data_IF_411726904133
#
_entry.id   IF_411726904133
#
_cell.length_a   1.000
_cell.length_b   1.000
_cell.length_c   1.000
_cell.angle_alpha   90.00
_cell.angle_beta   90.00
_cell.angle_gamma   90.00
#
_symmetry.space_group_name_H-M   'P 1'
#
loop_
_entity.id
_entity.type
_entity.pdbx_description
1 polymer ?
#
# COMPACT_ATOMS: atom_id res chain seq x y z
N UNK A 1 -25.61 9.97 -13.42
CA UNK A 1 -24.46 10.63 -12.59
C UNK A 1 -23.93 11.56 -13.78
N UNK A 2 -23.68 12.86 -13.40
CA UNK A 2 -23.12 13.56 -14.70
C UNK A 2 -21.70 13.38 -14.63
N UNK A 3 -21.21 13.65 -16.11
CA UNK A 3 -19.62 13.45 -16.15
C UNK A 3 -19.15 14.25 -15.67
N UNK A 4 -19.24 15.61 -15.46
CA UNK A 4 -18.20 16.67 -14.95
C UNK A 4 -17.92 16.44 -13.18
N UNK A 5 -18.95 15.51 -12.29
CA UNK A 5 -19.23 15.15 -11.26
C UNK A 5 -17.84 14.23 -10.94
N UNK A 6 -17.54 13.04 -11.93
CA UNK A 6 -16.49 12.13 -12.12
C UNK A 6 -15.27 13.08 -12.36
N UNK A 7 -14.59 13.62 -13.58
CA UNK A 7 -13.69 14.74 -13.27
C UNK A 7 -13.38 15.29 -12.35
N UNK A 8 -13.99 15.90 -11.51
CA UNK A 8 -13.99 16.85 -10.33
C UNK A 8 -13.35 15.78 -9.29
N UNK A 9 -13.48 14.78 -9.32
CA UNK A 9 -13.41 13.97 -8.59
C UNK A 9 -12.04 13.18 -8.90
N UNK A 10 -11.33 12.92 -10.32
CA UNK A 10 -10.40 12.49 -10.30
C UNK A 10 -8.91 13.82 -10.21
N UNK A 11 -9.33 14.93 -10.32
CA UNK A 11 -8.62 16.00 -10.00
C UNK A 11 -8.49 16.61 -8.75
N UNK A 12 -9.49 16.68 -7.77
CA UNK A 12 -9.49 17.00 -6.47
C UNK A 12 -9.50 16.30 -5.10
N UNK A 13 -9.47 14.46 -5.73
CA UNK A 13 -9.37 13.13 -5.37
C UNK A 13 -11.06 12.71 -4.99
N UNK A 14 -10.75 11.32 -5.19
CA UNK A 14 -12.22 10.73 -4.89
C UNK A 14 -12.55 10.44 -3.77
N UNK A 15 -11.28 10.54 -2.45
CA UNK A 15 -11.66 10.14 -1.04
C UNK A 15 -11.27 11.49 -0.41
N UNK A 16 -11.80 11.77 0.99
CA UNK A 16 -11.44 13.03 1.77
C UNK A 16 -10.34 12.88 2.32
N UNK A 17 -9.56 11.79 2.06
CA UNK A 17 -7.47 12.32 2.25
C UNK A 17 -7.01 12.84 1.22
N UNK A 18 -7.58 12.12 0.03
CA UNK A 18 -6.63 13.19 -0.86
C UNK A 18 -7.29 14.34 -1.27
N UNK A 19 -8.37 14.47 -0.92
CA UNK A 19 -8.91 16.22 -1.06
C UNK A 19 -7.77 16.76 0.20
N UNK A 20 -7.57 16.80 1.14
CA UNK A 20 -6.83 17.51 2.30
C UNK A 20 -5.21 16.93 1.80
N UNK A 21 -4.82 16.34 1.05
CA UNK A 21 -3.54 16.48 0.50
C UNK A 21 -4.10 17.29 -0.94
N UNK A 22 -4.49 17.25 -1.70
CA UNK A 22 -4.39 18.25 -3.04
C UNK A 22 -4.34 19.54 -2.19
N UNK A 23 -5.89 19.71 -1.49
CA UNK A 23 -5.19 21.16 -0.95
C UNK A 23 -4.66 21.98 -0.41
N UNK A 24 -4.09 20.95 0.65
CA UNK A 24 -3.07 21.24 1.41
C UNK A 24 -1.51 21.70 0.44
N UNK A 25 -1.49 20.51 -0.73
CA UNK A 25 -0.71 21.12 -1.95
C UNK A 25 -0.90 22.24 -2.47
N UNK A 26 -1.98 22.73 -2.70
CA UNK A 26 -2.46 24.17 -3.79
C UNK A 26 -1.93 25.02 -2.40
N UNK A 27 -2.20 24.94 -1.60
CA UNK A 27 -2.15 26.36 -0.41
C UNK A 27 -0.78 26.42 0.00
N UNK A 28 0.32 25.18 0.03
CA UNK A 28 1.76 25.61 0.15
C UNK A 28 2.09 25.76 -1.37
N UNK A 29 1.77 25.91 -2.55
CA UNK A 29 2.61 26.32 -3.18
C UNK A 29 1.75 27.55 -3.92
N UNK A 30 0.83 28.18 -3.63
CA UNK A 30 -0.06 29.18 -3.59
C UNK A 30 0.62 30.44 -2.68
N UNK A 31 0.96 30.08 -1.28
CA UNK A 31 1.53 30.67 -0.59
C UNK A 31 3.31 30.77 -0.55
N UNK A 32 4.05 29.62 -1.52
CA UNK A 32 5.24 29.50 -1.72
C UNK A 32 5.52 30.42 -2.56
N UNK A 33 4.05 30.95 -3.85
CA UNK A 33 4.46 31.75 -4.79
C UNK A 33 4.48 33.09 -5.09
N UNK A 34 3.44 33.61 -3.73
CA UNK A 34 3.81 34.75 -2.78
C UNK A 34 5.18 35.38 -1.80
N UNK A 35 5.30 33.55 -1.45
CA UNK A 35 6.84 34.26 -0.86
C UNK A 35 8.06 34.48 -1.37
N UNK A 36 8.27 33.26 -2.29
CA UNK A 36 9.25 33.14 -3.05
C UNK A 36 9.10 32.59 -4.67
N UNK A 37 8.81 33.27 -5.24
CA UNK A 37 8.37 32.84 -6.56
C UNK A 37 9.21 32.01 -7.26
N UNK A 38 11.07 32.16 -6.65
CA UNK A 38 12.03 31.52 -7.06
C UNK A 38 12.00 29.50 -6.69
N UNK A 39 11.66 29.36 -5.71
CA UNK A 39 11.57 28.72 -4.89
C UNK A 39 10.14 28.01 -5.39
N UNK A 40 9.10 28.79 -5.24
CA UNK A 40 8.11 27.64 -5.92
C UNK A 40 8.49 27.06 -7.40
N UNK A 41 8.67 27.78 -8.54
CA UNK A 41 9.09 27.36 -9.73
C UNK A 41 10.07 26.02 -9.73
N UNK A 42 11.04 25.83 -9.20
CA UNK A 42 12.03 25.23 -8.56
C UNK A 42 11.52 23.92 -8.43
N UNK A 43 11.16 23.92 -6.94
CA UNK A 43 10.13 23.42 -6.19
C UNK A 43 8.65 22.54 -7.49
N UNK A 44 8.22 22.41 -8.18
CA UNK A 44 7.44 22.42 -8.87
C UNK A 44 7.69 21.83 -10.06
N UNK A 45 8.97 22.15 -10.73
CA UNK A 45 9.93 21.48 -11.87
C UNK A 45 10.37 20.33 -11.15
N UNK A 46 11.32 20.37 -10.07
CA UNK A 46 11.42 18.88 -9.54
C UNK A 46 10.76 18.04 -9.06
N UNK A 47 8.99 18.38 -8.56
CA UNK A 47 7.97 17.92 -8.47
C UNK A 47 7.48 16.90 -9.75
N UNK A 48 7.61 17.70 -11.20
CA UNK A 48 6.93 17.01 -12.08
C UNK A 48 8.37 15.91 -12.36
N UNK A 49 9.20 16.37 -12.34
CA UNK A 49 10.52 15.34 -12.60
C UNK A 49 10.31 14.15 -11.93
N UNK A 50 10.14 14.45 -10.53
CA UNK A 50 9.84 12.79 -9.98
C UNK A 50 9.07 12.15 -10.07
N UNK A 51 7.46 13.02 -10.75
CA UNK A 51 6.23 12.12 -11.09
C UNK A 51 6.93 11.17 -12.32
N UNK A 52 7.60 12.08 -13.12
CA UNK A 52 7.90 11.82 -14.47
C UNK A 52 8.63 10.36 -14.27
N UNK A 53 9.94 10.67 -13.42
CA UNK A 53 10.42 9.49 -12.85
C UNK A 53 10.07 7.90 -12.31
N UNK A 54 8.88 8.13 -11.41
CA UNK A 54 8.00 7.60 -10.96
C UNK A 54 6.66 6.54 -11.61
N UNK A 55 6.25 7.62 -12.78
CA UNK A 55 4.95 7.58 -13.31
C UNK A 55 4.91 6.28 -14.29
N UNK A 56 6.12 5.33 -15.04
CA UNK A 56 5.99 4.29 -15.46
C UNK A 56 6.22 2.99 -14.39
N UNK A 57 6.63 3.27 -13.48
CA UNK A 57 7.18 2.30 -12.21
C UNK A 57 5.49 2.14 -11.68
N UNK A 58 4.71 3.19 -11.33
CA UNK A 58 3.37 3.40 -11.06
C UNK A 58 2.18 2.69 -11.93
N UNK A 59 2.15 2.98 -13.17
CA UNK A 59 1.90 2.15 -14.22
C UNK A 59 1.74 0.81 -14.29
N UNK A 60 3.10 0.33 -14.62
CA UNK A 60 3.66 -0.92 -14.41
C UNK A 60 2.90 -1.75 -13.08
N UNK A 61 2.69 -0.69 -11.56
CA UNK A 61 2.36 -1.55 -10.80
C UNK A 61 1.33 -1.69 -10.63
N UNK A 62 0.00 -1.06 -11.27
CA UNK A 62 -1.53 -0.96 -11.31
C UNK A 62 -1.68 -2.10 -12.43
N UNK A 63 -0.90 -2.25 -13.21
CA UNK A 63 -1.33 -3.11 -14.77
C UNK A 63 -0.73 -4.46 -14.01
N UNK A 64 0.34 -4.68 -13.07
CA UNK A 64 0.69 -5.75 -12.77
C UNK A 64 -0.95 -5.73 -11.46
N UNK A 65 -1.15 -4.99 -10.47
CA UNK A 65 -1.55 -5.37 -9.50
C UNK A 65 -3.41 -5.95 -10.26
N UNK A 66 -3.85 -5.20 -11.55
CA UNK A 66 -4.57 -5.61 -12.47
C UNK A 66 -4.89 -7.53 -12.73
N UNK A 67 -3.30 -7.74 -13.55
CA UNK A 67 -3.22 -8.93 -13.70
C UNK A 67 -3.56 -10.20 -13.00
N UNK A 68 -2.34 -9.95 -11.80
CA UNK A 68 -2.24 -10.22 -10.37
C UNK A 68 -4.13 -11.08 -10.08
N UNK A 69 -5.00 -9.36 -9.87
CA UNK A 69 -5.97 -9.98 -9.38
C UNK A 69 -7.03 -10.77 -10.00
N UNK A 70 -6.60 -10.95 -11.81
CA UNK A 70 -7.15 -11.44 -12.69
C UNK A 70 -7.08 -13.18 -12.98
N UNK A 71 -5.44 -13.47 -12.26
CA UNK A 71 -4.84 -14.93 -11.96
C UNK A 71 -5.26 -15.16 -10.76
N UNK A 72 -5.66 -14.76 -9.83
CA UNK A 72 -6.36 -15.69 -8.00
C UNK A 72 -6.96 -16.05 -8.56
N UNK A 73 -7.05 -17.43 -8.50
CA UNK A 73 -8.54 -18.52 -8.46
C UNK A 73 -9.10 -18.42 -6.85
N UNK A 74 -10.46 -17.75 -7.47
CA UNK A 74 -11.38 -17.90 -5.71
C UNK A 74 -11.47 -18.89 -5.23
N UNK A 75 -11.21 -20.13 -5.51
CA UNK A 75 -11.24 -21.12 -4.58
C UNK A 75 -9.61 -21.78 -3.82
N UNK A 76 -8.85 -20.80 -4.42
CA UNK A 76 -6.98 -20.98 -3.59
C UNK A 76 -7.06 -20.43 -2.59
N UNK A 77 -7.85 -19.03 -3.05
CA UNK A 77 -8.04 -18.05 -2.02
C UNK A 77 -8.75 -18.54 -1.01
N UNK A 78 -9.87 -18.56 -1.20
CA UNK A 78 -10.36 -18.81 0.22
C UNK A 78 -10.08 -20.09 0.52
N UNK A 79 -8.93 -21.45 0.12
CA UNK A 79 -8.98 -22.38 0.83
C UNK A 79 -7.85 -22.38 1.69
N UNK A 80 -6.77 -21.10 0.91
CA UNK A 80 -5.62 -21.00 2.17
C UNK A 80 -5.74 -19.70 2.94
N UNK A 81 -6.61 -18.55 2.80
CA UNK A 81 -6.46 -17.34 3.36
C UNK A 81 -8.21 -17.46 4.00
N UNK A 82 -9.13 -18.26 3.67
CA UNK A 82 -10.26 -17.79 4.08
C UNK A 82 -10.48 -18.43 5.72
N UNK A 83 -11.47 -18.11 6.00
CA UNK A 83 -12.19 -18.42 7.38
C UNK A 83 -11.69 -20.28 7.56
N UNK A 84 -11.97 -21.16 7.14
CA UNK A 84 -11.76 -22.46 6.92
C UNK A 84 -9.98 -22.76 7.04
N UNK A 85 -9.47 -21.92 6.60
CA UNK A 85 -8.07 -21.99 7.21
C UNK A 85 -7.07 -21.62 8.37
N UNK A 86 -8.28 -20.41 8.90
CA UNK A 86 -7.98 -20.44 10.71
C UNK A 86 -6.99 -19.48 10.57
N UNK A 87 -6.23 -19.76 11.91
CA UNK A 87 -4.59 -19.18 12.11
C UNK A 87 -3.79 -19.70 11.23
N UNK A 88 -3.78 -20.44 10.97
CA UNK A 88 -2.89 -20.73 9.63
C UNK A 88 -2.85 -19.46 8.91
N UNK A 89 -3.58 -19.83 7.91
CA UNK A 89 -3.95 -18.76 6.68
C UNK A 89 -3.76 -17.12 7.38
N UNK A 90 -4.32 -16.43 8.35
CA UNK A 90 -4.05 -15.65 8.98
C UNK A 90 -3.02 -15.09 8.87
N UNK A 91 -2.18 -16.17 9.49
CA UNK A 91 -0.66 -16.05 9.79
C UNK A 91 0.04 -16.17 8.57
N UNK A 92 0.06 -16.57 7.12
CA UNK A 92 0.45 -16.91 6.12
C UNK A 92 0.06 -15.01 5.24
N UNK A 93 -1.28 -14.87 5.53
CA UNK A 93 -1.88 -13.60 4.76
C UNK A 93 -0.88 -12.86 5.12
N UNK A 94 -0.59 -12.32 6.59
CA UNK A 94 0.36 -11.35 7.02
C UNK A 94 2.13 -11.58 6.14
N UNK A 95 2.70 -12.63 6.30
CA UNK A 95 3.71 -13.05 5.89
C UNK A 95 4.30 -13.06 4.02
N UNK A 96 2.99 -12.75 3.47
CA UNK A 96 2.37 -12.83 2.18
C UNK A 96 2.32 -11.16 1.99
N UNK A 97 2.04 -10.40 2.78
CA UNK A 97 1.48 -8.89 3.20
C UNK A 97 3.08 -8.53 2.91
N UNK A 98 3.85 -8.92 3.52
CA UNK A 98 5.57 -8.59 3.75
C UNK A 98 6.48 -8.59 2.61
N UNK A 99 5.53 -9.56 1.34
CA UNK A 99 6.80 -9.95 0.14
C UNK A 99 5.85 -8.82 -0.57
N UNK A 100 4.97 -8.36 -0.60
CA UNK A 100 4.14 -7.30 -1.59
C UNK A 100 5.14 -6.17 -1.78
N UNK A 101 5.38 -6.20 -2.86
CA UNK A 101 6.64 -5.13 -3.55
C UNK A 101 5.33 -4.00 -3.57
N UNK A 102 5.99 -2.72 -3.73
CA UNK A 102 5.28 -1.56 -4.19
C UNK A 102 5.06 -0.01 -3.48
N UNK A 103 3.92 0.59 -3.67
CA UNK A 103 3.77 1.76 -2.82
C UNK A 103 2.41 1.12 -2.46
N UNK A 104 1.27 1.85 -1.86
CA UNK A 104 0.04 1.80 -1.57
C UNK A 104 -0.88 1.82 -2.28
N UNK A 105 -0.82 2.43 -3.74
CA UNK A 105 -1.00 2.35 -4.81
C UNK A 105 -1.06 1.01 -5.63
N UNK A 106 -0.14 0.26 -5.20
CA UNK A 106 0.02 -0.92 -5.83
C UNK A 106 -0.66 -1.93 -5.09
N UNK A 107 -0.44 -1.73 -3.58
CA UNK A 107 -0.53 -3.22 -2.58
C UNK A 107 -1.89 -2.92 -2.61
N UNK A 108 -2.49 -2.14 -2.17
CA UNK A 108 -3.89 -2.03 -1.88
C UNK A 108 -5.13 -2.63 -2.54
N UNK A 109 -5.41 -2.21 -3.98
CA UNK A 109 -6.08 -2.64 -4.72
C UNK A 109 -5.90 -4.60 -4.99
N UNK A 110 -4.73 -4.73 -4.43
CA UNK A 110 -4.22 -6.43 -4.59
C UNK A 110 -4.85 -7.29 -3.30
N UNK A 111 -5.02 -6.56 -2.25
CA UNK A 111 -5.88 -6.84 -0.82
C UNK A 111 -6.89 -7.15 -1.02
N UNK A 112 -7.24 -5.70 -1.59
CA UNK A 112 -8.59 -5.40 -2.29
C UNK A 112 -9.33 -6.86 -2.38
N UNK A 113 -8.94 -7.35 -3.35
CA UNK A 113 -9.20 -8.86 -4.33
C UNK A 113 -9.33 -9.60 -3.87
N UNK A 114 -8.33 -9.81 -3.32
CA UNK A 114 -7.68 -10.99 -2.50
C UNK A 114 -9.09 -11.21 -1.20
N UNK A 115 -9.23 -10.03 -0.73
CA UNK A 115 -10.51 -9.87 0.48
C UNK A 115 -12.05 -10.02 -0.61
N UNK A 116 -12.03 -9.97 -1.72
CA UNK A 116 -13.17 -10.24 -2.47
C UNK A 116 -13.49 -11.32 -3.13
N UNK A 117 -12.32 -12.24 -3.09
CA UNK A 117 -12.42 -13.84 -3.49
C UNK A 117 -11.62 -14.80 -2.05
N UNK A 118 -12.80 -13.96 -1.11
CA UNK A 118 -13.54 -15.29 0.10
C UNK A 118 -12.36 -15.17 1.07
N UNK A 119 -10.86 -14.23 1.39
CA UNK A 119 -9.68 -14.10 1.98
C UNK A 119 -10.78 -13.57 3.48
N UNK A 120 -10.28 -14.34 4.64
CA UNK A 120 -10.77 -13.78 5.79
C UNK A 120 -10.73 -12.17 6.29
N UNK A 121 -11.13 -11.53 7.07
CA UNK A 121 -11.22 -10.55 7.73
C UNK A 121 -9.83 -10.01 8.07
N UNK A 122 -9.82 -11.08 9.49
CA UNK A 122 -8.35 -11.12 9.92
C UNK A 122 -7.08 -11.76 8.94
N UNK A 123 -7.16 -12.14 7.42
CA UNK A 123 -6.51 -12.30 6.71
C UNK A 123 -5.99 -10.98 6.01
N UNK A 124 -7.43 -10.13 5.70
CA UNK A 124 -7.06 -9.18 4.76
C UNK A 124 -6.24 -8.11 5.76
N UNK A 125 -6.89 -7.85 7.25
CA UNK A 125 -5.72 -7.10 8.29
C UNK A 125 -4.74 -7.14 8.16
N UNK A 126 -4.10 -8.85 8.72
CA UNK A 126 -2.80 -9.38 8.75
C UNK A 126 -2.14 -9.08 7.68
N UNK A 127 -2.33 -8.96 6.03
CA UNK A 127 -1.79 -8.80 4.96
C UNK A 127 -2.01 -6.84 4.76
N UNK A 128 -2.14 -6.44 5.15
CA UNK A 128 -1.82 -4.83 5.89
C UNK A 128 -0.65 -4.53 6.43
N UNK A 129 -0.53 -5.54 7.35
CA UNK A 129 0.05 -5.33 8.48
C UNK A 129 1.62 -5.51 8.15
N UNK A 130 1.60 -7.21 7.84
CA UNK A 130 2.74 -7.40 7.16
C UNK A 130 3.40 -6.29 6.42
N UNK A 131 2.56 -5.86 4.91
CA UNK A 131 3.06 -5.08 4.26
C UNK A 131 3.50 -3.99 4.88
N UNK A 132 3.37 -3.52 6.16
CA UNK A 132 3.89 -1.95 6.78
C UNK A 132 4.84 -2.75 7.57
N UNK A 133 4.59 -3.82 8.12
CA UNK A 133 5.65 -4.76 9.59
C UNK A 133 7.12 -4.87 8.75
N UNK A 134 6.62 -5.90 8.02
CA UNK A 134 8.08 -6.59 7.04
C UNK A 134 8.54 -5.80 6.04
N UNK A 135 7.40 -5.50 5.02
CA UNK A 135 7.92 -4.73 3.37
C UNK A 135 9.03 -4.60 2.97
N UNK A 136 9.41 -5.95 2.39
CA UNK A 136 10.86 -6.46 2.20
C UNK A 136 11.05 -5.66 0.95
N UNK A 137 10.31 -5.22 -0.06
CA UNK A 137 10.43 -3.93 -0.93
C UNK A 137 11.78 -2.73 -0.16
N UNK A 138 11.83 -2.21 1.01
CA UNK A 138 12.41 -1.87 1.94
C UNK A 138 13.99 -2.27 2.24
N UNK A 139 13.87 -3.33 1.75
CA UNK A 139 15.24 -4.04 2.26
C UNK A 139 16.63 -2.95 1.46
N UNK A 140 16.58 -2.86 0.59
CA UNK A 140 17.77 -2.46 -0.43
C UNK A 140 18.07 -0.71 -0.09
N UNK A 141 16.70 -0.35 0.12
CA UNK A 141 16.75 1.41 0.33
C UNK A 141 17.60 1.33 1.97
N UNK A 142 17.33 0.07 3.26
CA UNK A 142 17.62 0.21 4.52
C UNK A 142 19.11 0.02 4.54
N UNK A 143 19.57 -0.91 3.39
CA UNK A 143 20.88 -1.19 3.49
C UNK A 143 22.10 0.04 3.22
N UNK A 144 21.59 0.53 1.70
CA UNK A 144 22.18 2.02 1.56
C UNK A 144 21.98 2.94 2.76
N UNK A 145 21.66 3.31 3.55
CA UNK A 145 21.08 3.91 4.74
C UNK A 145 22.12 4.06 6.17
N UNK A 146 21.24 2.62 6.49
CA UNK A 146 21.42 2.22 7.62
C UNK A 146 22.00 0.83 8.06
N UNK A 147 22.64 0.58 6.72
CA UNK A 147 23.42 -1.06 7.18
C UNK A 147 22.58 -2.35 7.59
N UNK A 148 23.14 -3.10 7.53
CA UNK A 148 22.97 -4.95 7.83
C UNK A 148 22.05 -4.97 9.14
N UNK A 149 22.86 -4.76 10.06
CA UNK A 149 22.26 -4.88 11.50
C UNK A 149 21.31 -4.55 11.73
N UNK A 150 20.60 -3.22 11.25
CA UNK A 150 19.67 -2.30 11.75
C UNK A 150 18.51 -2.86 10.79
N UNK A 151 18.57 -2.65 9.31
CA UNK A 151 17.69 -3.63 8.54
C UNK A 151 17.53 -5.09 9.20
N UNK A 152 17.95 -5.59 9.17
CA UNK A 152 18.12 -7.05 9.67
C UNK A 152 17.50 -7.12 11.09
N UNK A 153 17.41 -6.23 11.93
CA UNK A 153 16.40 -6.38 13.41
C UNK A 153 15.42 -5.42 13.34
N UNK A 154 14.79 -4.98 12.07
CA UNK A 154 13.81 -4.11 11.39
C UNK A 154 13.07 -5.48 11.09
N UNK A 155 13.31 -6.37 10.25
CA UNK A 155 13.10 -7.31 10.05
C UNK A 155 12.62 -8.45 10.45
N UNK A 156 13.13 -8.72 11.82
CA UNK A 156 12.96 -9.75 12.42
C UNK A 156 11.90 -9.42 13.89
N UNK A 157 11.96 -8.22 13.87
CA UNK A 157 10.73 -7.24 14.68
C UNK A 157 9.82 -7.45 13.94
N UNK A 158 9.95 -6.91 12.35
CA UNK A 158 8.28 -6.76 11.73
C UNK A 158 7.79 -8.32 11.16
N UNK A 159 8.57 -9.27 11.38
CA UNK A 159 8.19 -10.69 11.34
C UNK A 159 7.37 -11.09 12.45
N UNK A 160 8.34 -11.26 13.42
CA UNK A 160 7.27 -11.67 14.95
C UNK A 160 6.19 -10.35 15.37
N UNK A 161 6.48 -9.31 15.09
CA UNK A 161 5.16 -8.72 15.01
C UNK A 161 3.85 -8.90 14.29
N UNK A 162 4.28 -9.32 13.03
CA UNK A 162 3.06 -9.47 12.25
C UNK A 162 2.56 -10.33 12.47
N UNK A 163 3.39 -11.82 12.88
CA UNK A 163 2.78 -13.16 13.87
C UNK A 163 2.25 -13.10 14.47
N UNK A 164 2.78 -11.88 15.81
CA UNK A 164 2.15 -12.19 16.93
C UNK A 164 0.50 -11.12 16.84
N UNK A 165 0.59 -10.55 15.58
CA UNK A 165 -0.79 -9.67 15.68
C UNK A 165 -1.94 -10.80 14.60
N UNK A 166 -1.29 -11.43 13.58
CA UNK A 166 -1.86 -12.47 12.80
C UNK A 166 -2.58 -12.95 14.12
N UNK A 167 -2.12 -13.76 15.28
CA UNK A 167 -2.25 -15.02 15.85
C UNK A 167 -3.73 -14.24 17.12
N UNK A 168 -3.39 -13.20 17.55
CA UNK A 168 -4.17 -12.12 18.04
C UNK A 168 -5.15 -12.07 17.20
N UNK A 169 -5.49 -11.83 15.83
CA UNK A 169 -6.32 -11.16 14.70
C UNK A 169 -7.43 -12.26 14.83
N UNK A 170 -6.89 -13.73 14.81
CA UNK A 170 -7.48 -14.82 14.24
C UNK A 170 -8.17 -15.53 15.55
N UNK A 171 -7.31 -14.80 16.91
CA UNK A 171 -8.35 -15.51 18.30
C UNK A 171 -9.62 -14.28 18.63
N UNK A 172 -9.20 -13.13 18.25
CA UNK A 172 -10.18 -12.19 18.72
C UNK A 172 -11.35 -11.73 17.67
N UNK A 173 -10.58 -12.14 16.27
CA UNK A 173 -11.61 -11.86 15.41
C UNK A 173 -12.15 -13.10 14.82
N UNK A 174 -13.51 -13.84 15.28
CA UNK A 174 -14.16 -14.77 14.68
C UNK A 174 -14.83 -14.33 13.22
N UNK A 175 -15.13 -15.35 12.11
CA UNK A 175 -15.10 -15.72 10.92
C UNK A 175 -16.71 -15.63 10.90
#
# INVERSE_FOLDING_TARGET
MSRWRQVGRLLVGASWGQRVVVIGAVVVYATLAVVDPATARSSAAGGIALFGRMASLVVASLLLANALGHALPEDRVAATLGAAAGTRGVVLAGLLGGLLPGGPYAVYPIVERVGDRGASAPAVVALLVGYSAIGVGRVPFGLGVFGPRIVLARLAIGVVGTVGVAVVLAAVWPD
#
